data_IF_313456089189
#
_entry.id   IF_313456089189
#
_cell.length_a   1.000
_cell.length_b   1.000
_cell.length_c   1.000
_cell.angle_alpha   90.00
_cell.angle_beta   90.00
_cell.angle_gamma   90.00
#
_symmetry.space_group_name_H-M   'P 1'
#
loop_
_entity.id
_entity.type
_entity.pdbx_description
1 polymer ?
#
# COMPACT_ATOMS: atom_id res chain seq x y z
N UNK A 1 59.98 44.63 -4.56
CA UNK A 1 61.33 45.59 -5.58
C UNK A 1 61.55 43.93 -6.37
N UNK A 2 61.28 44.12 -7.85
CA UNK A 2 61.73 43.31 -9.20
C UNK A 2 60.90 42.01 -9.30
N UNK A 3 59.96 41.95 -10.41
CA UNK A 3 59.17 41.54 -11.17
C UNK A 3 60.19 40.61 -12.01
N UNK A 4 59.96 39.26 -12.38
CA UNK A 4 60.46 38.66 -13.66
C UNK A 4 59.97 37.27 -13.66
N UNK A 5 58.91 36.81 -14.75
CA UNK A 5 58.83 36.83 -16.04
C UNK A 5 58.96 35.23 -16.30
N UNK A 6 57.88 35.04 -17.10
CA UNK A 6 57.15 33.33 -17.95
C UNK A 6 58.25 33.12 -18.53
N UNK A 7 58.49 31.52 -18.57
CA UNK A 7 59.01 30.93 -19.47
C UNK A 7 58.20 29.97 -20.29
N UNK A 8 57.53 29.46 -21.07
CA UNK A 8 57.09 28.15 -22.06
C UNK A 8 58.06 27.48 -22.53
N UNK A 9 57.92 26.09 -22.14
CA UNK A 9 58.88 25.18 -23.88
C UNK A 9 58.28 23.83 -23.58
N UNK A 10 57.83 23.94 -25.17
CA UNK A 10 57.52 23.05 -26.03
C UNK A 10 58.68 21.22 -25.72
N UNK A 11 57.73 20.46 -25.85
CA UNK A 11 57.54 19.48 -27.29
C UNK A 11 58.46 17.79 -27.10
N UNK A 12 58.01 17.17 -27.77
CA UNK A 12 58.67 15.68 -28.13
C UNK A 12 58.63 14.52 -27.61
N UNK A 13 57.67 13.76 -27.39
CA UNK A 13 57.36 12.55 -29.02
C UNK A 13 58.47 11.67 -29.31
N UNK A 14 59.09 10.21 -28.94
CA UNK A 14 59.45 8.85 -29.52
C UNK A 14 58.35 7.96 -29.03
N UNK A 15 56.82 7.18 -29.53
CA UNK A 15 57.32 6.62 -30.78
C UNK A 15 57.81 5.22 -29.99
N UNK A 16 56.94 4.04 -29.55
CA UNK A 16 57.36 2.60 -29.66
C UNK A 16 56.25 2.07 -29.90
N UNK A 17 56.64 2.05 -31.77
CA UNK A 17 55.56 0.60 -31.83
C UNK A 17 56.21 -0.23 -31.86
N UNK A 18 54.94 -1.77 -31.50
CA UNK A 18 55.40 -2.81 -31.25
C UNK A 18 54.02 -3.12 -32.09
N UNK A 19 54.04 -4.40 -33.16
CA UNK A 19 53.35 -4.73 -33.95
C UNK A 19 53.08 -5.84 -32.68
N UNK A 20 51.89 -6.70 -32.71
CA UNK A 20 51.62 -7.42 -32.34
C UNK A 20 50.12 -8.27 -33.04
N UNK A 21 50.06 -9.33 -33.67
CA UNK A 21 49.50 -10.15 -34.82
C UNK A 21 48.04 -10.12 -34.67
N UNK A 22 47.12 -9.51 -35.47
CA UNK A 22 45.64 -10.04 -35.74
C UNK A 22 44.63 -11.36 -34.92
N UNK A 23 43.96 -11.28 -33.46
CA UNK A 23 43.72 -12.73 -33.48
C UNK A 23 41.97 -12.11 -33.87
N UNK A 24 41.34 -12.66 -34.89
CA UNK A 24 40.32 -12.53 -35.42
C UNK A 24 39.41 -12.75 -34.32
N UNK A 25 38.40 -12.37 -33.46
CA UNK A 25 37.22 -12.71 -32.34
C UNK A 25 36.41 -12.08 -33.22
N UNK A 26 35.31 -12.67 -34.00
CA UNK A 26 34.00 -12.02 -34.76
C UNK A 26 33.06 -12.03 -33.32
N UNK A 27 33.15 -10.96 -32.86
CA UNK A 27 32.31 -10.76 -31.80
C UNK A 27 30.98 -9.99 -32.91
N UNK A 28 30.28 -10.56 -33.57
CA UNK A 28 28.95 -9.95 -34.38
C UNK A 28 28.36 -9.81 -33.14
N UNK A 29 27.45 -8.83 -32.95
CA UNK A 29 26.75 -7.99 -31.74
C UNK A 29 25.44 -8.47 -32.41
N UNK A 30 24.66 -9.41 -31.15
CA UNK A 30 23.60 -9.17 -31.73
C UNK A 30 23.39 -7.68 -30.08
N UNK A 31 22.50 -7.35 -31.26
CA UNK A 31 21.90 -5.75 -30.71
C UNK A 31 20.31 -6.59 -30.62
N UNK A 32 19.95 -6.73 -29.01
CA UNK A 32 18.67 -6.99 -28.66
C UNK A 32 17.91 -6.07 -29.23
N UNK A 33 17.23 -5.54 -30.18
CA UNK A 33 16.40 -4.03 -30.47
C UNK A 33 15.17 -4.70 -29.92
N UNK A 34 15.18 -3.92 -28.71
CA UNK A 34 13.50 -3.85 -27.91
C UNK A 34 13.48 -2.99 -29.25
N UNK A 35 12.07 -3.53 -30.06
CA UNK A 35 10.85 -3.05 -30.65
C UNK A 35 9.91 -2.27 -29.84
N UNK A 36 9.82 -1.21 -29.24
CA UNK A 36 8.88 -0.52 -28.59
C UNK A 36 7.55 -0.85 -29.88
N UNK A 37 6.87 -1.53 -29.34
CA UNK A 37 5.74 -1.61 -30.24
C UNK A 37 4.76 -0.12 -29.74
N UNK A 38 4.46 0.36 -30.66
CA UNK A 38 3.64 1.85 -30.54
C UNK A 38 2.13 1.06 -30.09
N UNK A 39 1.71 1.29 -28.62
CA UNK A 39 0.41 1.19 -28.17
C UNK A 39 -0.34 2.13 -28.80
N UNK A 40 -1.40 1.91 -30.01
CA UNK A 40 -2.46 2.53 -30.29
C UNK A 40 -3.67 1.18 -29.76
N UNK A 41 -4.21 2.56 -29.10
CA UNK A 41 -5.75 2.26 -28.42
C UNK A 41 -5.61 0.85 -27.96
N UNK A 42 -5.05 0.25 -26.61
CA UNK A 42 -5.90 -1.17 -26.42
C UNK A 42 -7.05 -0.77 -25.39
N UNK A 43 -8.25 -1.17 -25.69
CA UNK A 43 -9.54 -1.60 -24.95
C UNK A 43 -8.56 -2.28 -23.83
N UNK A 44 -9.29 -2.21 -22.12
CA UNK A 44 -8.56 -2.76 -20.90
C UNK A 44 -9.03 -4.33 -20.71
N UNK A 45 -7.84 -5.34 -21.52
CA UNK A 45 -8.43 -6.70 -21.24
C UNK A 45 -7.56 -6.94 -19.83
N UNK A 46 -7.83 -6.38 -19.05
CA UNK A 46 -7.52 -6.77 -17.86
C UNK A 46 -7.66 -8.17 -17.49
N UNK A 47 -6.57 -9.38 -17.08
CA UNK A 47 -7.11 -10.64 -17.22
C UNK A 47 -8.20 -11.02 -15.78
N UNK A 48 -8.75 -11.91 -15.56
CA UNK A 48 -9.67 -11.97 -14.68
C UNK A 48 -8.88 -11.92 -13.66
N UNK A 49 -9.46 -11.81 -12.29
CA UNK A 49 -9.01 -12.29 -10.82
C UNK A 49 -8.78 -13.44 -10.62
N UNK A 50 -7.50 -14.30 -9.93
CA UNK A 50 -7.50 -15.37 -9.57
C UNK A 50 -8.91 -15.78 -9.61
N UNK A 51 -9.53 -17.19 -9.28
CA UNK A 51 -10.96 -17.63 -9.40
C UNK A 51 -10.58 -18.27 -7.34
N UNK A 52 -9.59 -18.77 -7.22
CA UNK A 52 -9.83 -18.51 -5.46
C UNK A 52 -9.55 -17.37 -4.95
N UNK A 53 -9.10 -16.10 -5.46
CA UNK A 53 -9.26 -15.21 -5.12
C UNK A 53 -10.33 -14.36 -4.95
N UNK A 54 -11.29 -14.42 -6.23
CA UNK A 54 -12.79 -13.96 -6.02
C UNK A 54 -13.66 -15.14 -5.03
N UNK A 55 -13.03 -16.17 -4.83
CA UNK A 55 -14.26 -16.88 -4.17
C UNK A 55 -13.77 -16.55 -2.42
N UNK A 56 -12.45 -16.62 -2.11
CA UNK A 56 -12.18 -16.05 -0.86
C UNK A 56 -12.48 -14.38 -0.21
N UNK A 57 -12.51 -13.52 -1.71
CA UNK A 57 -13.38 -12.50 -1.56
C UNK A 57 -14.72 -12.61 -1.30
N UNK A 58 -15.64 -13.27 -2.00
CA UNK A 58 -17.16 -13.28 -1.89
C UNK A 58 -17.34 -13.94 -0.35
N UNK A 59 -16.52 -14.98 0.21
CA UNK A 59 -16.70 -15.54 1.45
C UNK A 59 -16.74 -14.30 2.85
N UNK A 60 -15.77 -13.84 2.16
CA UNK A 60 -15.02 -12.20 3.60
C UNK A 60 -16.18 -11.50 3.24
N UNK A 61 -17.07 -11.10 2.48
CA UNK A 61 -18.00 -10.43 2.07
C UNK A 61 -19.20 -10.71 3.01
N UNK A 62 -19.75 -12.33 2.57
CA UNK A 62 -21.04 -12.57 2.78
C UNK A 62 -20.65 -12.58 4.18
N UNK A 63 -19.70 -13.09 5.09
CA UNK A 63 -18.92 -12.93 6.34
C UNK A 63 -19.44 -11.50 6.81
N UNK A 64 -18.88 -10.67 6.56
CA UNK A 64 -19.30 -9.38 7.28
C UNK A 64 -20.25 -8.71 6.98
N UNK A 65 -21.57 -9.08 5.94
CA UNK A 65 -22.60 -8.73 5.53
C UNK A 65 -23.52 -8.95 6.32
N UNK A 66 -22.77 -10.31 7.40
CA UNK A 66 -23.55 -10.72 8.66
C UNK A 66 -23.81 -9.23 9.96
N UNK A 67 -22.79 -9.05 9.85
CA UNK A 67 -22.60 -7.21 10.60
C UNK A 67 -23.22 -6.52 10.56
N UNK A 68 -23.96 -5.66 11.61
CA UNK A 68 -25.00 -4.34 11.94
C UNK A 68 -24.23 -3.50 10.26
N UNK A 69 -23.16 -3.42 10.78
CA UNK A 69 -22.33 -2.11 9.92
C UNK A 69 -22.37 -2.58 8.59
N UNK A 70 -22.23 -3.63 8.37
CA UNK A 70 -21.96 -3.97 6.86
C UNK A 70 -22.68 -4.65 6.43
N UNK A 71 -24.23 -4.74 6.42
CA UNK A 71 -25.30 -5.27 6.39
C UNK A 71 -25.56 -5.24 4.63
N UNK A 72 -25.17 -3.92 3.78
CA UNK A 72 -25.33 -3.13 2.69
C UNK A 72 -24.53 -3.87 1.80
N UNK A 73 -23.61 -4.94 2.32
CA UNK A 73 -22.15 -5.50 1.45
C UNK A 73 -23.31 -7.49 1.32
N UNK A 74 -24.27 -7.16 1.41
CA UNK A 74 -25.05 -8.68 0.82
C UNK A 74 -25.38 -8.62 -0.16
N UNK A 75 -25.70 -7.38 -0.92
CA UNK A 75 -26.38 -6.94 -2.24
C UNK A 75 -25.04 -6.91 -2.88
N UNK A 76 -23.55 -6.51 -2.39
CA UNK A 76 -23.12 -5.40 -3.15
C UNK A 76 -22.07 -6.27 -4.93
N UNK A 77 -21.72 -5.78 -5.27
CA UNK A 77 -20.94 -5.85 -6.70
C UNK A 77 -19.85 -6.03 -6.80
N UNK A 78 -19.15 -6.79 -6.52
CA UNK A 78 -17.59 -6.81 -5.81
C UNK A 78 -16.16 -6.31 -7.67
N UNK A 79 -15.67 -5.25 -7.53
CA UNK A 79 -15.29 -5.22 -8.55
C UNK A 79 -13.52 -5.62 -8.40
N UNK A 80 -12.79 -6.40 -8.73
CA UNK A 80 -11.13 -6.62 -8.13
C UNK A 80 -10.10 -6.44 -9.24
N UNK A 81 -8.98 -5.37 -8.61
CA UNK A 81 -8.56 -4.90 -9.63
C UNK A 81 -6.89 -5.07 -9.37
N UNK A 82 -6.00 -4.91 -10.09
CA UNK A 82 -4.47 -5.40 -8.88
C UNK A 82 -3.88 -4.04 -8.40
N UNK A 83 -3.09 -4.29 -7.27
CA UNK A 83 -2.79 -3.09 -6.83
C UNK A 83 -1.45 -2.91 -7.14
N UNK A 84 -0.95 -2.86 -8.68
CA UNK A 84 0.61 -2.31 -9.16
C UNK A 84 1.11 -3.98 -9.34
N UNK A 85 2.34 -3.77 -10.47
CA UNK A 85 3.20 -4.55 -10.29
C UNK A 85 3.71 -5.40 -9.64
N UNK A 86 3.27 -6.70 -9.56
CA UNK A 86 4.24 -7.98 -8.49
C UNK A 86 4.17 -7.59 -7.46
N UNK A 87 2.94 -7.21 -6.81
CA UNK A 87 2.31 -6.75 -5.21
C UNK A 87 1.50 -7.69 -5.10
N UNK A 88 1.11 -9.18 -5.73
CA UNK A 88 0.12 -9.97 -5.82
C UNK A 88 -0.94 -9.29 -4.24
N UNK A 89 -1.37 -8.15 -4.66
CA UNK A 89 -2.35 -8.02 -4.05
C UNK A 89 -3.13 -7.15 -4.76
N UNK A 90 -4.74 -7.32 -4.14
CA UNK A 90 -5.93 -6.71 -5.49
C UNK A 90 -6.78 -5.74 -3.82
N UNK A 91 -7.38 -4.69 -5.01
CA UNK A 91 -8.47 -3.71 -4.35
C UNK A 91 -9.68 -4.26 -5.06
N UNK A 92 -10.56 -4.96 -3.74
CA UNK A 92 -12.26 -5.53 -4.14
C UNK A 92 -12.88 -4.03 -3.75
N UNK A 93 -13.32 -3.48 -4.85
CA UNK A 93 -13.94 -2.62 -4.74
C UNK A 93 -15.94 -2.99 -5.00
N UNK A 94 -16.39 -2.51 -3.73
CA UNK A 94 -17.75 -2.98 -3.68
C UNK A 94 -18.79 -1.98 -4.14
N UNK A 95 -19.67 -1.71 -4.85
CA UNK A 95 -20.37 -0.99 -5.45
C UNK A 95 -22.19 -1.44 -4.95
N UNK A 96 -22.71 -0.45 -4.72
CA UNK A 96 -24.21 -0.85 -4.72
C UNK A 96 -25.03 -2.08 -5.87
N UNK A 97 -25.38 -2.84 -5.69
CA UNK A 97 -26.37 -3.66 -6.27
C UNK A 97 -27.69 -2.82 -6.71
N UNK A 98 -28.24 -2.05 -6.10
CA UNK A 98 -29.32 -1.38 -6.71
C UNK A 98 -29.36 0.19 -6.77
N UNK A 99 -30.33 0.59 -8.19
CA UNK A 99 -29.70 1.57 -8.58
C UNK A 99 -30.16 2.74 -8.26
N UNK A 100 -30.22 2.79 -6.57
CA UNK A 100 -30.48 4.22 -6.16
C UNK A 100 -29.31 5.27 -5.32
N UNK A 101 -28.28 4.41 -5.18
CA UNK A 101 -27.75 4.73 -4.31
C UNK A 101 -26.30 4.50 -5.45
N UNK A 102 -25.52 5.39 -5.96
CA UNK A 102 -24.39 5.79 -6.81
C UNK A 102 -23.01 6.05 -5.76
N UNK A 103 -22.29 4.86 -5.55
CA UNK A 103 -21.19 5.16 -4.97
C UNK A 103 -20.75 3.99 -4.20
N UNK A 104 -19.41 3.32 -4.40
CA UNK A 104 -19.30 2.46 -3.20
C UNK A 104 -19.50 2.22 -2.08
N UNK A 105 -19.86 1.57 -1.76
CA UNK A 105 -20.00 0.79 -0.25
C UNK A 105 -19.25 0.43 0.82
N UNK A 106 -18.15 0.29 -0.18
CA UNK A 106 -16.92 -0.43 1.00
C UNK A 106 -15.52 -0.60 -0.06
N UNK A 107 -14.53 -1.43 0.44
CA UNK A 107 -13.76 -2.26 0.21
C UNK A 107 -12.86 -3.57 0.94
N UNK A 108 -12.39 -4.10 0.04
CA UNK A 108 -10.86 -4.91 0.87
C UNK A 108 -9.87 -4.98 0.13
N UNK A 109 -8.75 -5.47 0.81
CA UNK A 109 -7.47 -5.33 0.44
C UNK A 109 -6.92 -7.02 0.66
N UNK A 110 -6.81 -7.83 -0.68
CA UNK A 110 -6.42 -9.00 -0.34
C UNK A 110 -4.82 -9.36 -1.10
N UNK A 111 -4.34 -9.95 -0.52
CA UNK A 111 -2.41 -9.98 -0.62
C UNK A 111 -2.38 -11.74 -0.75
N UNK A 112 -1.97 -11.99 -1.62
CA UNK A 112 -1.05 -13.36 -1.49
C UNK A 112 -0.26 -13.99 -0.80
N UNK A 113 -0.22 -14.99 -0.65
CA UNK A 113 0.97 -15.16 0.14
C UNK A 113 1.73 -16.35 -0.58
N UNK A 114 3.42 -16.18 -0.53
CA UNK A 114 4.11 -17.32 -0.96
C UNK A 114 3.59 -18.66 -1.64
N UNK A 115 2.71 -18.82 -0.53
CA UNK A 115 2.20 -20.55 -0.43
C UNK A 115 0.98 -20.66 -1.52
N UNK A 116 0.80 -19.35 -2.40
CA UNK A 116 -0.34 -19.19 -2.99
C UNK A 116 -1.71 -19.28 -2.34
N UNK A 117 -1.55 -19.14 -1.21
CA UNK A 117 -3.22 -18.89 -0.27
C UNK A 117 -2.89 -17.23 -0.36
N UNK A 118 -4.44 -16.44 0.01
CA UNK A 118 -4.96 -15.61 0.37
C UNK A 118 -5.26 -14.77 1.71
N UNK A 119 -4.96 -13.45 1.81
CA UNK A 119 -4.93 -12.73 3.18
C UNK A 119 -5.73 -11.52 3.03
N UNK A 120 -6.65 -11.54 3.83
CA UNK A 120 -7.50 -10.57 4.18
C UNK A 120 -6.43 -9.24 4.67
N UNK A 121 -6.36 -8.54 3.75
CA UNK A 121 -5.26 -7.35 5.29
C UNK A 121 -5.99 -5.98 5.70
N UNK A 122 -6.81 -5.78 4.48
CA UNK A 122 -7.57 -4.44 5.64
C UNK A 122 -9.28 -4.72 4.67
N UNK A 123 -10.11 -4.19 5.23
CA UNK A 123 -11.48 -3.54 4.87
C UNK A 123 -11.77 -2.50 5.27
N UNK A 124 -12.65 -1.65 4.76
CA UNK A 124 -13.85 -0.50 5.21
C UNK A 124 -14.32 -0.06 4.53
N UNK A 125 -15.62 0.98 5.36
CA UNK A 125 -16.70 1.92 4.66
C UNK A 125 -16.29 2.88 4.16
N UNK A 126 -17.27 3.23 3.23
CA UNK A 126 -17.70 4.81 2.82
C UNK A 126 -16.71 4.60 1.41
N UNK A 127 -17.34 6.12 0.58
CA UNK A 127 -17.24 6.67 -0.61
C UNK A 127 -15.72 7.16 -0.63
N UNK A 128 -14.75 7.37 0.77
CA UNK A 128 -13.45 7.94 0.68
C UNK A 128 -12.66 6.51 1.14
N UNK A 129 -13.00 5.58 0.28
CA UNK A 129 -12.09 4.33 0.56
C UNK A 129 -10.81 4.57 0.67
N UNK A 130 -8.84 3.76 0.77
CA UNK A 130 -8.32 3.83 0.16
C UNK A 130 -8.19 3.55 -1.46
N UNK A 131 -7.53 4.42 -2.08
CA UNK A 131 -7.68 4.34 -3.47
C UNK A 131 -9.06 4.95 -3.95
N UNK A 132 -9.98 5.84 -3.53
CA UNK A 132 -10.85 6.58 -4.12
C UNK A 132 -10.45 7.51 -4.84
N UNK A 133 -11.72 7.42 -5.93
CA UNK A 133 -11.28 8.43 -6.90
C UNK A 133 -11.22 10.09 -6.59
N UNK A 134 -12.16 10.11 -5.78
CA UNK A 134 -12.16 11.81 -5.52
C UNK A 134 -10.99 12.15 -4.88
N UNK A 135 -10.47 11.66 -4.01
CA UNK A 135 -8.66 11.76 -3.69
C UNK A 135 -7.46 11.69 -4.33
N UNK A 136 -7.78 10.85 -5.54
CA UNK A 136 -7.12 10.65 -6.97
C UNK A 136 -7.22 11.96 -7.57
N UNK A 137 -8.13 12.87 -8.01
CA UNK A 137 -8.59 13.75 -8.57
C UNK A 137 -8.09 15.24 -8.16
N UNK A 138 -8.46 14.94 -6.43
CA UNK A 138 -7.80 16.23 -6.17
C UNK A 138 -6.33 16.62 -5.84
N UNK A 139 -5.34 15.26 -6.10
CA UNK A 139 -4.16 15.09 -5.79
C UNK A 139 -3.37 15.40 -7.27
N UNK A 140 -4.22 14.90 -8.22
CA UNK A 140 -3.87 15.71 -9.87
C UNK A 140 -3.92 16.91 -10.11
N UNK A 141 -5.55 17.21 -9.56
CA UNK A 141 -5.72 18.65 -9.56
C UNK A 141 -4.36 19.77 -8.97
N UNK A 142 -3.61 19.00 -7.90
CA UNK A 142 -2.52 20.44 -7.06
C UNK A 142 -0.99 19.86 -7.69
N UNK A 143 -0.90 18.96 -8.39
CA UNK A 143 0.23 18.47 -9.31
C UNK A 143 -0.36 19.41 -10.45
N UNK A 144 -1.36 20.07 -10.93
CA UNK A 144 -1.41 20.48 -12.06
C UNK A 144 -1.67 19.80 -13.08
N UNK A 145 -2.11 18.94 -13.35
CA UNK A 145 -2.12 17.62 -14.17
C UNK A 145 -3.80 17.63 -14.45
N UNK A 146 -4.17 18.56 -15.59
CA UNK A 146 -5.96 18.57 -15.86
C UNK A 146 -6.05 17.02 -16.73
N UNK A 147 -7.69 17.08 -16.76
CA UNK A 147 -7.77 16.42 -17.91
C UNK A 147 -7.14 15.91 -19.03
N UNK A 148 -7.00 17.42 -20.03
CA UNK A 148 -6.17 17.15 -21.08
C UNK A 148 -5.12 16.40 -21.20
N UNK A 149 -4.29 16.76 -20.25
CA UNK A 149 -2.56 15.56 -19.81
C UNK A 149 -2.85 14.32 -19.27
N UNK A 150 -4.26 13.79 -19.01
CA UNK A 150 -4.38 12.23 -18.62
C UNK A 150 -4.67 11.51 -19.62
N UNK A 151 -4.61 11.89 -20.58
CA UNK A 151 -4.40 10.74 -21.82
C UNK A 151 -2.29 10.83 -21.95
N UNK A 152 -1.36 11.72 -21.15
CA UNK A 152 0.09 11.26 -21.39
C UNK A 152 0.19 11.76 -19.85
N UNK A 153 -0.42 10.56 -18.98
CA UNK A 153 -0.04 10.51 -17.53
C UNK A 153 -0.48 8.70 -17.27
N UNK A 154 0.55 8.55 -17.19
CA UNK A 154 0.40 6.85 -16.16
C UNK A 154 0.25 7.11 -14.73
N UNK A 155 -1.12 6.53 -14.25
CA UNK A 155 -1.33 6.64 -13.12
C UNK A 155 -1.59 4.88 -12.58
N UNK A 156 -0.68 4.67 -11.76
CA UNK A 156 -0.66 3.58 -10.97
C UNK A 156 -0.81 3.14 -9.85
N UNK A 157 -1.59 2.45 -9.65
CA UNK A 157 -2.16 1.93 -7.39
C UNK A 157 -1.32 1.01 -7.54
N UNK A 158 -0.14 1.57 -6.43
CA UNK A 158 0.60 1.12 -5.99
C UNK A 158 0.66 0.31 -4.22
N UNK A 159 1.13 -0.84 -4.07
CA UNK A 159 0.53 -0.99 -2.66
C UNK A 159 2.28 -2.07 -2.13
N UNK A 160 2.04 -2.04 -0.75
CA UNK A 160 2.92 -2.30 -0.13
C UNK A 160 2.91 -2.20 1.42
N UNK A 161 1.70 -2.20 1.51
CA UNK A 161 0.91 -2.47 3.17
C UNK A 161 -0.29 -1.00 3.45
N UNK A 162 -0.84 -1.52 4.65
CA UNK A 162 -2.01 -0.69 4.84
C UNK A 162 -1.42 1.12 5.01
N UNK A 163 -0.47 0.98 5.50
CA UNK A 163 0.48 2.26 5.27
C UNK A 163 1.52 2.94 4.08
N UNK A 164 1.47 2.11 3.36
CA UNK A 164 2.14 2.01 2.06
C UNK A 164 1.29 2.28 0.71
N UNK A 165 0.39 2.82 0.81
CA UNK A 165 -0.89 2.58 -0.25
C UNK A 165 -0.92 3.99 -0.96
N UNK A 166 -0.66 4.05 -2.00
CA UNK A 166 0.28 5.24 -2.80
C UNK A 166 -0.82 5.57 -4.60
N UNK A 167 -0.72 6.13 -4.83
CA UNK A 167 -0.80 6.46 -6.70
C UNK A 167 0.86 6.94 -7.18
N UNK A 168 1.38 5.47 -8.08
CA UNK A 168 2.33 6.54 -8.98
C UNK A 168 2.01 6.99 -10.05
N UNK A 169 2.32 8.17 -10.27
CA UNK A 169 2.14 9.27 -11.48
C UNK A 169 3.36 9.68 -11.88
N UNK A 170 3.61 8.80 -13.32
CA UNK A 170 4.49 8.99 -14.01
C UNK A 170 3.84 9.55 -15.56
N UNK A 171 4.84 11.11 -15.99
CA UNK A 171 4.90 11.75 -16.97
C UNK A 171 5.81 11.13 -17.88
N UNK A 172 4.78 10.54 -18.70
CA UNK A 172 5.03 10.01 -20.41
C UNK A 172 5.28 10.54 -21.40
N UNK A 173 5.07 12.43 -21.52
CA UNK A 173 5.88 13.15 -21.80
C UNK A 173 7.28 13.95 -21.29
N UNK A 174 7.80 13.43 -20.45
CA UNK A 174 9.12 13.40 -19.88
C UNK A 174 9.35 12.27 -18.80
N UNK A 175 9.29 11.34 -19.52
CA UNK A 175 10.38 9.99 -19.16
C UNK A 175 11.52 10.18 -17.57
N UNK A 176 11.13 9.74 -16.22
CA UNK A 176 11.77 10.12 -15.34
C UNK A 176 11.27 11.22 -14.30
N UNK A 177 10.40 11.88 -14.43
CA UNK A 177 9.69 12.86 -13.74
C UNK A 177 8.48 11.34 -12.94
N UNK A 178 8.38 11.32 -11.62
CA UNK A 178 7.49 10.76 -10.74
C UNK A 178 6.73 11.28 -9.55
N UNK A 179 5.76 11.19 -9.44
CA UNK A 179 5.11 11.68 -8.34
C UNK A 179 4.23 10.72 -8.08
N UNK A 180 4.29 10.78 -6.26
CA UNK A 180 3.35 10.00 -5.75
C UNK A 180 2.52 10.54 -4.75
N UNK A 181 1.47 9.87 -4.54
CA UNK A 181 -0.09 10.32 -3.79
C UNK A 181 -0.46 9.49 -3.05
N UNK A 182 -0.98 9.58 -1.57
CA UNK A 182 -1.05 9.11 -0.86
C UNK A 182 -2.49 8.73 -1.20
N UNK A 183 -2.95 7.03 -0.80
CA UNK A 183 -4.17 6.41 -1.88
C UNK A 183 -5.37 6.98 -1.29
N UNK A 184 -5.22 7.90 0.13
CA UNK A 184 -6.78 7.90 0.84
C UNK A 184 -7.22 9.26 1.03
N UNK A 185 -5.61 10.08 1.17
CA UNK A 185 -5.81 11.65 0.95
C UNK A 185 -5.76 12.54 -0.22
N UNK A 186 -4.86 12.00 -0.95
CA UNK A 186 -4.42 12.53 -2.33
C UNK A 186 -3.31 13.26 -2.10
N UNK A 187 -3.10 13.62 -0.99
CA UNK A 187 -1.58 14.27 -0.61
C UNK A 187 -0.64 13.81 -1.55
N UNK A 188 0.51 15.51 -1.94
CA UNK A 188 1.61 14.67 -2.56
C UNK A 188 2.92 14.51 -1.65
N UNK A 189 3.22 12.77 -2.11
CA UNK A 189 4.40 12.70 -1.07
C UNK A 189 5.76 12.76 -1.04
N UNK A 190 6.57 12.81 -0.36
CA UNK A 190 7.83 13.51 -0.48
C UNK A 190 8.64 12.08 -0.83
N UNK A 191 7.78 10.83 -1.95
CA UNK A 191 8.64 9.82 -2.34
C UNK A 191 9.38 9.54 -3.29
N UNK A 192 10.25 9.10 -3.45
CA UNK A 192 10.56 8.75 -4.95
C UNK A 192 10.53 7.07 -5.29
N UNK A 193 10.92 7.14 -6.82
CA UNK A 193 10.30 5.23 -7.03
C UNK A 193 11.97 4.45 -6.00
N UNK A 194 13.21 5.15 -5.76
CA UNK A 194 14.00 4.41 -5.12
C UNK A 194 13.46 3.99 -3.21
N UNK A 195 13.10 5.40 -3.28
CA UNK A 195 12.51 5.26 -1.80
C UNK A 195 11.50 4.31 -1.65
N UNK A 196 10.28 4.13 -2.47
CA UNK A 196 9.27 3.48 -2.47
C UNK A 196 9.68 1.92 -2.72
N UNK A 197 10.71 1.68 -3.83
CA UNK A 197 11.46 0.38 -3.71
C UNK A 197 11.37 -0.69 -2.43
N UNK A 198 13.05 0.84 -1.90
CA UNK A 198 13.17 0.07 -0.79
C UNK A 198 12.39 0.01 0.63
N UNK A 199 11.12 0.58 0.59
CA UNK A 199 10.10 0.35 1.66
C UNK A 199 9.24 -0.98 1.16
N UNK A 200 8.60 -0.86 -0.21
CA UNK A 200 8.03 -2.24 -0.84
C UNK A 200 8.48 -3.15 -0.96
N UNK A 201 9.93 -3.34 -0.88
CA UNK A 201 10.61 -4.79 -0.73
C UNK A 201 10.72 -5.58 0.95
N UNK A 202 10.10 -4.80 1.85
CA UNK A 202 9.70 -5.10 3.06
C UNK A 202 8.49 -5.56 3.29
N UNK A 203 7.87 -5.12 2.27
CA UNK A 203 5.65 -5.55 2.39
C UNK A 203 6.21 -6.99 2.87
N UNK A 204 5.49 -7.78 3.86
CA UNK A 204 5.20 -9.19 3.69
C UNK A 204 3.51 -9.21 3.88
N UNK A 205 3.06 -10.27 3.47
CA UNK A 205 1.27 -10.30 3.42
C UNK A 205 1.00 -10.65 4.82
N UNK A 206 0.28 -10.38 5.92
CA UNK A 206 0.07 -10.40 7.70
C UNK A 206 -0.45 -12.22 7.72
N UNK A 207 0.83 -12.66 7.84
CA UNK A 207 0.73 -14.07 8.39
C UNK A 207 -0.71 -14.58 9.24
N UNK A 208 -0.78 -13.54 10.44
CA UNK A 208 -2.04 -13.87 11.25
C UNK A 208 -3.63 -13.42 10.47
N UNK A 209 -3.45 -12.92 9.43
CA UNK A 209 -4.81 -12.56 8.98
C UNK A 209 -5.88 -13.75 8.84
N UNK A 210 -7.17 -13.21 8.29
CA UNK A 210 -7.83 -14.03 7.85
C UNK A 210 -7.78 -14.73 6.32
N UNK A 211 -7.79 -15.87 6.45
CA UNK A 211 -7.19 -16.12 4.86
C UNK A 211 -7.94 -17.64 4.15
N UNK A 212 -7.72 -17.44 2.98
CA UNK A 212 -8.39 -18.48 1.99
C UNK A 212 -8.10 -20.36 2.64
N UNK A 213 -6.95 -20.31 3.35
CA UNK A 213 -6.80 -21.70 3.73
C UNK A 213 -7.36 -22.05 5.45
N UNK A 214 -8.47 -21.01 5.90
CA UNK A 214 -8.88 -21.16 7.16
C UNK A 214 -10.27 -21.25 6.72
N UNK A 215 -10.63 -22.77 7.27
CA UNK A 215 -12.28 -23.31 6.63
C UNK A 215 -13.48 -22.38 7.96
N UNK A 216 -14.77 -22.32 7.77
CA UNK A 216 -15.71 -21.41 8.14
C UNK A 216 -15.18 -20.30 9.23
N UNK A 217 -14.36 -19.36 8.39
CA UNK A 217 -14.17 -18.45 9.21
C UNK A 217 -15.04 -17.24 9.65
N UNK A 218 -15.46 -16.54 10.82
CA UNK A 218 -16.38 -15.69 11.30
C UNK A 218 -15.75 -14.87 11.79
N UNK A 219 -16.55 -13.30 11.58
CA UNK A 219 -16.19 -12.28 12.06
C UNK A 219 -16.91 -11.73 13.44
N UNK A 220 -16.06 -11.56 14.45
CA UNK A 220 -16.80 -11.00 15.70
C UNK A 220 -17.51 -10.11 15.49
N UNK A 221 -17.97 -9.64 16.38
CA UNK A 221 -18.63 -7.97 16.55
C UNK A 221 -17.72 -6.78 17.11
N UNK A 222 -17.34 -5.88 15.99
CA UNK A 222 -16.41 -4.61 16.34
C UNK A 222 -16.65 -4.34 17.46
N UNK A 223 -15.51 -4.32 18.54
CA UNK A 223 -15.55 -3.34 19.99
C UNK A 223 -14.99 -2.17 20.01
N UNK A 224 -15.90 -1.11 19.87
CA UNK A 224 -15.42 0.68 19.73
C UNK A 224 -15.19 0.55 21.13
N UNK A 225 -14.18 0.99 21.23
CA UNK A 225 -13.42 1.82 22.73
C UNK A 225 -13.52 3.18 23.41
N UNK A 226 -13.32 4.03 21.90
CA UNK A 226 -13.87 5.79 21.57
C UNK A 226 -14.62 6.46 20.70
N UNK A 227 -14.84 6.90 20.24
CA UNK A 227 -15.22 7.90 19.32
C UNK A 227 -14.48 8.08 18.73
N UNK A 228 -13.99 7.78 17.31
CA UNK A 228 -13.27 7.91 16.28
C UNK A 228 -12.06 10.08 16.55
N UNK A 229 -11.05 9.93 16.44
CA UNK A 229 -9.97 11.43 16.84
C UNK A 229 -9.05 11.35 15.65
N UNK A 230 -8.96 12.38 16.16
CA UNK A 230 -7.29 12.85 14.98
C UNK A 230 -6.61 13.23 16.40
N UNK A 231 -5.25 12.03 15.18
CA UNK A 231 -3.97 12.54 16.38
C UNK A 231 -3.23 13.60 15.81
N UNK A 232 -3.49 14.29 15.40
CA UNK A 232 -2.82 15.65 15.27
C UNK A 232 -3.92 17.05 15.96
N UNK A 233 -5.43 16.57 16.61
CA UNK A 233 -5.44 17.50 17.76
C UNK A 233 -4.54 17.59 18.98
N UNK A 234 -4.22 16.39 19.42
CA UNK A 234 -2.87 16.28 20.12
C UNK A 234 -1.86 15.83 20.18
N UNK A 235 -0.57 16.57 19.93
CA UNK A 235 0.37 15.46 19.48
C UNK A 235 1.35 15.27 20.46
N UNK A 236 0.69 15.05 21.73
CA UNK A 236 1.94 14.39 23.24
C UNK A 236 2.09 13.35 22.83
N UNK A 237 1.14 12.89 22.50
CA UNK A 237 1.78 10.99 22.01
C UNK A 237 3.33 10.93 21.03
N UNK A 238 3.73 11.78 20.52
CA UNK A 238 5.06 11.47 19.99
C UNK A 238 5.95 11.58 20.93
N UNK A 239 5.66 12.08 22.05
CA UNK A 239 6.87 11.76 23.60
C UNK A 239 6.57 10.82 24.24
N UNK A 240 5.20 9.84 24.01
CA UNK A 240 5.05 8.26 24.58
C UNK A 240 6.21 7.43 24.04
N UNK A 241 6.45 6.03 24.69
CA UNK A 241 7.06 5.11 24.52
C UNK A 241 5.78 4.52 23.67
N UNK A 242 7.08 3.41 22.79
CA UNK A 242 5.90 2.68 22.34
C UNK A 242 5.70 1.22 22.89
N UNK A 243 4.26 1.13 22.69
CA UNK A 243 3.82 -0.08 23.49
C UNK A 243 4.65 -1.40 22.94
N UNK A 244 5.41 -1.99 24.17
CA UNK A 244 6.35 -3.00 23.91
C UNK A 244 5.89 -4.65 23.75
N UNK A 245 5.93 -4.48 21.96
CA UNK A 245 5.82 -6.33 21.37
C UNK A 245 7.00 -7.09 21.49
N UNK A 246 6.58 -8.45 21.54
CA UNK A 246 7.74 -9.31 21.42
C UNK A 246 6.64 -10.22 20.07
N UNK A 247 7.65 -10.23 19.19
CA UNK A 247 7.34 -10.56 17.58
C UNK A 247 6.18 -12.34 18.05
N UNK A 248 4.79 -11.92 17.20
CA UNK A 248 4.14 -13.05 17.18
C UNK A 248 2.94 -12.82 18.71
N UNK A 249 3.30 -11.75 19.08
CA UNK A 249 2.27 -11.41 20.68
C UNK A 249 1.80 -10.52 20.19
N UNK A 250 0.02 -10.17 19.89
CA UNK A 250 -0.52 -8.93 19.90
C UNK A 250 -1.11 -8.89 20.99
N UNK A 251 -1.04 -9.66 22.03
CA UNK A 251 -1.68 -9.25 23.81
C UNK A 251 -1.37 -8.06 24.20
N UNK A 252 -0.03 -7.48 24.27
CA UNK A 252 0.03 -6.10 24.88
C UNK A 252 -0.70 -4.94 24.04
N UNK A 253 -0.73 -4.99 22.70
CA UNK A 253 -1.20 -3.88 21.95
C UNK A 253 -2.83 -3.85 22.38
N UNK A 254 -3.93 -5.08 22.31
CA UNK A 254 -4.90 -5.16 23.10
C UNK A 254 -5.13 -4.92 24.22
N UNK A 255 -4.07 -4.95 25.31
CA UNK A 255 -4.03 -4.97 26.52
C UNK A 255 -4.18 -3.12 26.80
N UNK A 256 -3.31 -2.43 26.12
CA UNK A 256 -2.98 -1.11 25.85
C UNK A 256 -4.71 -0.16 25.30
N UNK A 257 -4.82 -0.98 24.24
CA UNK A 257 -5.92 -0.14 23.53
C UNK A 257 -7.10 -0.60 24.49
N UNK A 258 -6.85 -1.49 25.53
CA UNK A 258 -8.50 -1.40 26.30
C UNK A 258 -8.20 -0.94 27.62
N UNK A 259 -6.73 -0.22 27.58
CA UNK A 259 -6.57 0.63 29.33
C UNK A 259 -6.52 1.91 28.73
N UNK A 260 -6.31 1.88 27.95
CA UNK A 260 -6.35 3.89 26.75
C UNK A 260 -7.65 4.26 26.70
N UNK A 261 -8.07 3.17 25.91
CA UNK A 261 -9.18 3.41 24.72
C UNK A 261 -8.60 4.22 23.26
N UNK A 262 -7.82 4.82 23.29
CA UNK A 262 -7.35 5.59 22.06
C UNK A 262 -5.48 4.95 22.33
N UNK A 263 -5.23 4.50 20.84
CA UNK A 263 -3.70 4.66 20.73
C UNK A 263 -3.67 5.64 19.41
N UNK A 264 -2.55 5.56 19.05
CA UNK A 264 -2.46 5.89 17.84
C UNK A 264 -1.11 4.87 17.38
N UNK A 265 -1.07 4.76 15.79
CA UNK A 265 -0.27 3.78 15.36
C UNK A 265 0.36 4.66 14.44
N UNK A 266 1.95 4.93 14.24
CA UNK A 266 2.56 5.09 13.74
C UNK A 266 3.69 4.46 12.68
N UNK A 267 3.45 4.79 11.53
CA UNK A 267 4.50 4.16 10.40
C UNK A 267 5.38 5.25 10.09
N UNK A 268 6.36 5.08 10.88
CA UNK A 268 7.76 5.72 10.91
C UNK A 268 8.85 4.64 10.81
N UNK A 269 10.07 5.42 10.62
CA UNK A 269 10.92 4.36 10.08
C UNK A 269 12.82 5.20 9.27
N UNK A 270 13.94 4.76 9.70
CA UNK A 270 14.75 5.76 8.44
C UNK A 270 14.23 5.50 7.09
N UNK A 271 13.85 4.27 6.57
CA UNK A 271 13.69 4.09 5.08
C UNK A 271 12.40 4.87 4.47
N UNK A 272 11.53 5.54 5.41
CA UNK A 272 10.71 6.09 5.18
C UNK A 272 10.24 7.94 4.74
N UNK A 273 10.13 8.00 4.00
CA UNK A 273 10.73 9.71 3.67
C UNK A 273 9.26 10.71 4.92
N UNK A 274 8.22 10.06 5.29
CA UNK A 274 7.35 10.85 5.63
C UNK A 274 6.82 9.87 7.25
N UNK A 275 6.04 10.23 7.87
CA UNK A 275 5.44 9.14 9.24
C UNK A 275 4.12 9.64 8.64
N UNK A 276 2.77 8.19 9.17
CA UNK A 276 1.95 8.12 8.82
C UNK A 276 1.15 7.93 11.03
N UNK A 277 0.27 9.19 11.03
CA UNK A 277 -0.08 8.61 12.40
C UNK A 277 -2.04 7.95 11.62
N UNK A 278 -2.61 7.31 12.26
CA UNK A 278 -3.77 6.70 12.18
C UNK A 278 -4.24 6.45 13.66
N UNK A 279 -5.56 7.24 14.19
CA UNK A 279 -5.88 6.82 15.31
C UNK A 279 -6.56 5.21 15.29
N UNK A 280 -6.35 4.81 16.61
CA UNK A 280 -6.71 3.26 17.08
C UNK A 280 -7.49 3.61 18.14
N UNK A 281 -9.07 3.52 18.02
CA UNK A 281 -9.93 3.13 18.52
C UNK A 281 -10.99 2.29 18.93
N UNK A 282 -10.87 1.28 18.72
CA UNK A 282 -11.23 0.04 18.66
C UNK A 282 -10.48 -1.37 17.46
N UNK A 283 -11.10 -2.30 17.85
CA UNK A 283 -10.10 -4.00 17.12
C UNK A 283 -12.16 -4.83 16.38
N UNK A 284 -11.66 -5.78 15.83
CA UNK A 284 -12.26 -6.89 15.43
C UNK A 284 -11.68 -8.25 15.65
N UNK A 285 -12.25 -9.11 16.00
CA UNK A 285 -11.58 -10.45 15.56
C UNK A 285 -12.38 -11.17 14.88
N UNK A 286 -11.32 -12.27 14.29
CA UNK A 286 -11.86 -13.43 13.14
C UNK A 286 -11.48 -14.75 13.60
N UNK A 287 -12.05 -15.51 13.68
CA UNK A 287 -11.81 -16.85 14.19
C UNK A 287 -12.42 -17.78 13.30
N UNK A 288 -11.50 -19.58 12.73
CA UNK A 288 -12.01 -20.08 12.75
C UNK A 288 -12.77 -21.34 13.32
N UNK A 289 -13.88 -22.00 13.10
CA UNK A 289 -14.43 -22.92 14.45
C UNK A 289 -13.54 -24.07 14.20
N UNK A 290 -12.95 -24.42 13.40
CA UNK A 290 -12.47 -25.74 12.87
C UNK A 290 -11.15 -25.98 13.62
N UNK A 291 -10.46 -24.67 14.19
CA UNK A 291 -8.82 -25.00 14.63
C UNK A 291 -8.78 -25.12 15.93
N UNK A 292 -8.17 -25.94 16.16
CA UNK A 292 -7.65 -26.17 17.90
C UNK A 292 -7.24 -25.05 18.47
N UNK A 293 -7.61 -25.33 19.69
CA UNK A 293 -7.19 -23.92 20.84
C UNK A 293 -6.35 -23.54 21.21
N UNK A 294 -5.31 -23.43 20.36
CA UNK A 294 -3.93 -23.17 19.91
C UNK A 294 -3.52 -22.05 19.00
N UNK A 295 -4.38 -21.44 17.76
CA UNK A 295 -3.75 -20.59 17.32
C UNK A 295 -4.97 -19.40 17.73
N UNK A 296 -4.09 -18.58 17.15
CA UNK A 296 -4.41 -17.09 17.88
C UNK A 296 -4.89 -16.47 16.63
N UNK A 297 -6.07 -15.46 17.32
CA UNK A 297 -7.39 -15.40 16.49
C UNK A 297 -6.94 -14.20 15.68
N UNK A 298 -7.45 -14.17 14.17
CA UNK A 298 -6.97 -12.75 13.51
C UNK A 298 -7.52 -11.51 14.26
N UNK A 299 -6.42 -10.47 13.93
CA UNK A 299 -7.16 -9.05 14.91
C UNK A 299 -6.70 -8.14 13.96
N UNK A 300 -8.09 -7.33 13.63
CA UNK A 300 -8.16 -6.26 12.97
C UNK A 300 -7.92 -4.68 13.68
N UNK A 301 -7.69 -3.92 13.57
CA UNK A 301 -7.67 -2.42 14.03
C UNK A 301 -8.66 -1.48 13.55
N UNK A 302 -9.43 -1.22 14.30
CA UNK A 302 -10.36 0.21 13.94
C UNK A 302 -9.77 1.41 14.01
N UNK A 303 -9.89 1.87 12.74
CA UNK A 303 -9.21 3.19 12.29
C UNK A 303 -10.28 3.81 11.12
N UNK A 304 -9.85 5.16 10.98
CA UNK A 304 -10.36 6.07 10.27
C UNK A 304 -11.03 6.85 10.35
N UNK A 305 -12.36 7.37 10.08
CA UNK A 305 -13.07 8.48 10.42
C UNK A 305 -14.38 8.03 10.79
N UNK A 306 -15.63 8.82 11.44
CA UNK A 306 -16.96 7.75 11.32
C UNK A 306 -17.29 7.85 10.11
N UNK A 307 -16.87 8.48 8.71
CA UNK A 307 -17.58 8.34 7.19
C UNK A 307 -16.68 7.69 6.77
N UNK A 308 -15.26 6.83 7.32
CA UNK A 308 -14.10 5.87 6.59
C UNK A 308 -13.83 5.21 7.29
N UNK A 309 -14.85 4.32 8.10
CA UNK A 309 -14.22 3.44 9.12
C UNK A 309 -13.44 2.29 8.44
N UNK A 310 -11.93 2.04 8.94
CA UNK A 310 -11.10 1.01 8.74
C UNK A 310 -10.86 0.28 9.31
N UNK A 311 -10.45 -1.27 9.28
CA UNK A 311 -10.51 -2.68 9.87
C UNK A 311 -9.09 -3.25 8.98
N UNK A 312 -7.68 -2.83 9.87
CA UNK A 312 -6.44 -3.60 9.22
C UNK A 312 -5.94 -4.06 10.19
N UNK A 313 -5.69 -5.38 9.44
CA UNK A 313 -4.89 -6.34 10.20
C UNK A 313 -3.70 -5.72 11.02
N UNK A 314 -3.62 -6.19 11.94
CA UNK A 314 -3.05 -5.57 13.13
C UNK A 314 -1.72 -6.31 12.94
N UNK A 315 -1.20 -7.77 12.32
CA UNK A 315 0.06 -7.76 11.80
C UNK A 315 0.58 -7.14 11.05
N UNK A 316 -0.30 -6.65 9.89
CA UNK A 316 0.24 -5.40 8.69
C UNK A 316 0.68 -4.58 9.72
N UNK A 317 -0.22 -4.19 10.30
CA UNK A 317 0.78 -3.01 11.19
C UNK A 317 1.90 -2.95 11.86
N UNK A 318 1.78 -3.74 12.69
CA UNK A 318 3.14 -4.25 13.54
C UNK A 318 4.30 -4.55 12.60
N UNK A 319 4.14 -5.23 11.36
CA UNK A 319 5.43 -5.08 10.25
C UNK A 319 5.82 -3.92 9.49
N UNK A 320 4.94 -2.53 10.08
CA UNK A 320 5.29 -1.64 9.25
C UNK A 320 5.17 0.01 9.90
N UNK A 321 5.06 -0.19 11.66
CA UNK A 321 5.44 0.57 12.48
C UNK A 321 4.95 0.03 13.98
N UNK A 322 4.42 1.08 14.73
CA UNK A 322 4.65 1.07 16.51
C UNK A 322 2.78 1.59 16.55
N UNK A 323 2.58 1.37 17.86
CA UNK A 323 1.69 1.54 18.99
C UNK A 323 2.03 2.83 19.62
N UNK A 324 1.73 3.81 20.24
CA UNK A 324 1.71 4.65 21.01
C UNK A 324 0.16 4.87 21.88
N UNK A 325 0.65 5.32 23.33
CA UNK A 325 -0.70 5.64 23.90
C UNK A 325 -0.80 7.24 23.27
N UNK A 326 -2.01 7.66 23.22
CA UNK A 326 -2.89 8.60 23.02
C UNK A 326 -2.79 9.33 24.34
N UNK A 327 -2.95 10.31 24.84
CA UNK A 327 -2.75 11.70 25.74
C UNK A 327 -3.99 12.08 25.86
N UNK A 328 -5.30 12.55 26.82
CA UNK A 328 -5.97 13.40 26.85
C UNK A 328 -5.65 14.62 26.76
#
# INVERSE_FOLDING_TARGET
MKIGTITTRYARILLCASLVWFGAFQANGQQLLFGFASAAAADNDVAPAPEKLQQFAAEAIQELAKQETFTGWAQASPIIEPLGPGTHSWLVTLNSGTSGTPGPLGYLIISATPEGTYKLVEYGLGENSVFAKPALEAGLAELGISSKSRSSTGITPVYAGPALAEWMISATAKPGTVHFLDAVTGEVLPESTESWNRQAAKYRPPASAAGSGQPALNSEVTIRLADPFDPYDNILWMTEEAVRTTAGHINPILKALKTSSRLVFVASGPERTYSIPLPVYGYQTWKSDSVSSGDAPAVYILTGTDSAERWISLDALLNSGKFVAYKD
#
